data_IF_345444164455
#
_entry.id   IF_345444164455
#
_cell.length_a   1.000
_cell.length_b   1.000
_cell.length_c   1.000
_cell.angle_alpha   90.00
_cell.angle_beta   90.00
_cell.angle_gamma   90.00
#
_symmetry.space_group_name_H-M   'P 1'
#
loop_
_entity.id
_entity.type
_entity.pdbx_description
1 polymer ?
#
# COMPACT_ATOMS: atom_id res chain seq x y z
N UNK A 1 24.64 1.95 -21.52
CA UNK A 1 24.19 2.42 -19.73
C UNK A 1 22.64 3.86 -20.25
N UNK A 2 21.66 3.39 -19.84
CA UNK A 2 20.84 4.00 -20.32
C UNK A 2 20.50 4.76 -18.80
N UNK A 3 20.68 6.08 -19.05
CA UNK A 3 20.49 7.54 -18.28
C UNK A 3 18.76 7.23 -17.74
N UNK A 4 18.77 6.56 -16.13
CA UNK A 4 17.76 7.41 -15.32
C UNK A 4 16.97 8.71 -15.44
N UNK A 5 17.56 9.93 -16.55
CA UNK A 5 17.04 10.70 -16.23
C UNK A 5 15.14 10.85 -16.93
N UNK A 6 14.53 9.38 -17.44
CA UNK A 6 13.16 10.10 -18.27
C UNK A 6 12.64 9.91 -17.15
N UNK A 7 12.69 9.11 -15.73
CA UNK A 7 11.78 9.22 -14.16
C UNK A 7 11.65 10.54 -13.78
N UNK A 8 13.04 11.44 -13.95
CA UNK A 8 12.21 12.89 -13.21
C UNK A 8 11.24 13.63 -13.88
N UNK A 9 11.67 13.44 -15.17
CA UNK A 9 10.89 14.42 -16.22
C UNK A 9 8.97 13.86 -15.92
N UNK A 10 8.82 12.47 -15.53
CA UNK A 10 7.44 12.32 -14.95
C UNK A 10 6.89 11.96 -14.03
N UNK A 11 7.68 12.52 -13.03
CA UNK A 11 7.37 12.84 -11.50
C UNK A 11 7.26 14.61 -11.60
N UNK A 12 7.35 15.31 -12.52
CA UNK A 12 6.76 16.73 -12.53
C UNK A 12 8.09 17.69 -12.59
N UNK A 13 8.06 18.85 -12.97
CA UNK A 13 8.81 19.77 -13.05
C UNK A 13 9.28 20.67 -11.89
N UNK A 14 9.99 21.42 -11.69
CA UNK A 14 10.68 22.47 -10.91
C UNK A 14 9.66 23.13 -10.69
N UNK A 15 8.05 22.73 -9.39
CA UNK A 15 7.04 24.21 -9.70
C UNK A 15 5.77 23.28 -9.01
N UNK A 16 5.33 22.11 -9.61
CA UNK A 16 3.98 21.77 -8.96
C UNK A 16 3.98 20.85 -7.48
N UNK A 17 3.42 21.29 -6.94
CA UNK A 17 3.10 20.48 -5.70
C UNK A 17 2.45 18.92 -5.82
N UNK A 18 3.75 17.89 -5.63
CA UNK A 18 2.77 16.55 -5.84
C UNK A 18 2.93 16.09 -4.44
N UNK A 19 1.66 15.35 -4.40
CA UNK A 19 1.86 14.38 -3.18
C UNK A 19 2.87 13.09 -3.05
N UNK A 20 3.82 13.51 -2.08
CA UNK A 20 4.88 12.33 -2.12
C UNK A 20 4.37 10.94 -2.22
N UNK A 21 3.04 10.80 -1.13
CA UNK A 21 2.80 9.57 -1.04
C UNK A 21 2.50 8.43 -2.54
N UNK A 22 1.58 9.46 -3.56
CA UNK A 22 1.42 9.25 -4.96
C UNK A 22 2.77 8.87 -5.62
N UNK A 23 3.70 9.78 -5.45
CA UNK A 23 4.78 9.73 -6.16
C UNK A 23 6.11 8.19 -5.50
N UNK A 24 5.51 8.03 -4.16
CA UNK A 24 6.33 6.73 -3.95
C UNK A 24 5.52 5.80 -4.11
N UNK A 25 4.16 5.79 -4.18
CA UNK A 25 3.67 4.52 -4.93
C UNK A 25 3.92 4.12 -5.88
N UNK A 26 3.80 5.50 -7.22
CA UNK A 26 4.57 4.79 -8.24
C UNK A 26 5.76 4.24 -8.39
N UNK A 27 6.73 5.16 -7.48
CA UNK A 27 8.34 4.21 -7.48
C UNK A 27 8.49 3.07 -7.47
N UNK A 28 7.57 2.53 -5.76
CA UNK A 28 7.63 1.15 -5.62
C UNK A 28 7.19 -0.03 -6.71
N UNK A 29 5.91 0.40 -7.49
CA UNK A 29 5.47 -0.64 -8.40
C UNK A 29 6.48 -0.40 -9.83
N UNK A 30 6.96 0.83 -10.22
CA UNK A 30 8.11 0.65 -11.78
C UNK A 30 8.97 0.20 -10.44
N UNK A 31 9.88 0.21 -9.84
CA UNK A 31 10.88 -1.24 -8.74
C UNK A 31 10.26 -2.33 -8.63
N UNK A 32 9.36 -2.68 -8.92
CA UNK A 32 8.38 -4.14 -8.53
C UNK A 32 8.95 -4.74 -10.11
N UNK A 33 8.28 -4.06 -11.22
CA UNK A 33 8.39 -4.74 -12.94
C UNK A 33 9.50 -4.50 -13.06
N UNK A 34 10.53 -3.34 -12.66
CA UNK A 34 11.83 -3.61 -13.20
C UNK A 34 12.83 -4.36 -12.48
N UNK A 35 12.41 -4.94 -11.38
CA UNK A 35 12.72 -6.24 -10.26
C UNK A 35 12.31 -7.35 -10.70
N UNK A 36 10.75 -7.67 -11.16
CA UNK A 36 10.24 -8.58 -11.00
C UNK A 36 11.19 -9.75 -11.89
N UNK A 37 11.25 -10.88 -10.83
CA UNK A 37 11.41 -12.76 -11.64
C UNK A 37 9.82 -13.18 -11.47
N UNK A 38 9.93 -14.02 -12.69
CA UNK A 38 9.09 -14.99 -12.51
C UNK A 38 9.60 -16.42 -11.57
N UNK A 39 8.92 -16.50 -10.82
CA UNK A 39 9.18 -18.17 -9.86
C UNK A 39 7.61 -18.67 -10.25
N UNK A 40 8.11 -19.75 -10.54
CA UNK A 40 6.92 -21.26 -10.70
C UNK A 40 7.30 -21.63 -9.09
N UNK A 41 6.21 -21.61 -8.47
CA UNK A 41 5.63 -21.34 -6.62
C UNK A 41 5.47 -23.13 -6.47
N UNK A 42 6.44 -23.95 -6.22
CA UNK A 42 5.50 -25.27 -5.45
C UNK A 42 4.49 -25.06 -4.84
N UNK A 43 3.09 -25.81 -5.24
CA UNK A 43 2.16 -26.01 -4.37
C UNK A 43 2.57 -26.85 -2.85
N UNK A 44 3.09 -26.14 -1.97
CA UNK A 44 2.79 -26.49 -0.43
C UNK A 44 2.68 -25.78 0.17
N UNK A 45 1.73 -25.68 1.42
CA UNK A 45 1.58 -24.68 3.07
C UNK A 45 1.52 -23.29 2.58
N UNK A 46 0.21 -22.40 2.77
CA UNK A 46 -0.05 -21.31 3.37
C UNK A 46 -0.31 -20.45 2.55
N UNK A 47 0.16 -20.41 0.75
CA UNK A 47 0.09 -19.18 0.20
C UNK A 47 -1.36 -18.64 -0.73
N UNK A 48 -1.92 -17.98 -0.50
CA UNK A 48 -2.95 -17.44 -0.84
C UNK A 48 -3.46 -17.61 -2.53
N UNK A 49 -2.80 -18.01 -3.72
CA UNK A 49 -3.08 -18.17 -4.55
C UNK A 49 -2.79 -20.19 -5.35
N UNK A 50 -3.67 -20.39 -6.05
CA UNK A 50 -3.47 -21.95 -6.27
C UNK A 50 -2.19 -21.50 -7.27
N UNK A 51 -1.95 -23.02 -8.38
CA UNK A 51 -1.10 -22.86 -9.09
C UNK A 51 -0.98 -21.98 -10.19
N UNK A 52 0.06 -21.02 -10.09
CA UNK A 52 0.38 -19.66 -10.93
C UNK A 52 1.51 -19.15 -11.22
N UNK A 53 2.00 -18.47 -11.68
CA UNK A 53 3.33 -17.50 -11.86
C UNK A 53 3.03 -16.83 -10.90
N UNK A 54 3.56 -16.97 -9.85
CA UNK A 54 3.98 -15.49 -8.94
C UNK A 54 4.81 -14.56 -9.08
N UNK A 55 4.61 -13.34 -10.40
CA UNK A 55 5.61 -12.05 -10.27
C UNK A 55 6.06 -11.85 -9.14
N UNK A 56 7.39 -11.90 -8.73
CA UNK A 56 7.70 -11.40 -7.67
C UNK A 56 8.69 -10.60 -7.62
N UNK A 57 8.97 -9.60 -6.55
CA UNK A 57 10.19 -8.64 -6.83
C UNK A 57 10.63 -8.45 -5.21
N UNK A 58 12.06 -8.43 -5.01
CA UNK A 58 12.31 -7.41 -3.87
C UNK A 58 11.93 -6.58 -3.35
N UNK A 59 11.49 -5.34 -4.07
CA UNK A 59 10.07 -4.19 -3.32
C UNK A 59 9.02 -4.95 -2.48
N UNK A 60 7.89 -6.17 -3.77
CA UNK A 60 6.67 -6.93 -3.21
C UNK A 60 7.61 -7.93 -1.82
N UNK A 61 8.76 -8.09 -1.63
CA UNK A 61 8.72 -8.63 -0.34
C UNK A 61 9.09 -8.14 1.07
N UNK A 62 10.05 -7.01 0.60
CA UNK A 62 9.69 -5.76 1.92
C UNK A 62 8.71 -5.14 2.38
N UNK A 63 7.66 -4.98 1.27
CA UNK A 63 6.59 -3.66 1.34
C UNK A 63 5.56 -4.47 1.15
N UNK A 64 5.24 -5.87 0.63
CA UNK A 64 3.92 -5.93 0.13
C UNK A 64 3.49 -6.30 1.54
N UNK A 65 2.00 -5.63 1.97
CA UNK A 65 0.91 -6.09 2.67
C UNK A 65 -0.33 -6.90 1.84
N UNK A 66 -1.08 -7.78 2.59
CA UNK A 66 -2.12 -8.73 2.05
C UNK A 66 -3.50 -7.93 2.77
N UNK A 67 -4.39 -7.33 2.19
CA UNK A 67 -5.45 -6.91 2.86
C UNK A 67 -6.69 -7.70 2.33
N UNK A 68 -8.41 -8.01 2.91
CA UNK A 68 -8.87 -8.85 2.70
C UNK A 68 -10.12 -7.64 2.61
N UNK A 69 -10.57 -7.24 1.63
CA UNK A 69 -11.38 -6.70 1.50
C UNK A 69 -13.14 -7.28 0.93
N UNK A 70 -13.99 -7.09 2.02
CA UNK A 70 -15.25 -7.38 1.98
C UNK A 70 -16.36 -6.45 1.50
N UNK A 71 -16.79 -7.10 0.37
CA UNK A 71 -18.09 -6.40 -0.31
C UNK A 71 -19.13 -6.73 -0.37
N UNK A 72 -20.21 -6.43 0.52
CA UNK A 72 -21.45 -6.53 0.68
C UNK A 72 -22.40 -6.11 -0.78
N UNK A 73 -22.87 -6.74 -1.25
CA UNK A 73 -23.70 -6.60 -2.52
C UNK A 73 -25.10 -6.25 -2.35
N UNK A 74 -25.43 -5.47 -3.07
CA UNK A 74 -27.16 -4.69 -2.70
C UNK A 74 -28.11 -6.28 -2.43
N UNK A 75 -28.12 -7.14 -3.01
CA UNK A 75 -28.58 -8.42 -2.53
C UNK A 75 -28.08 -9.53 -1.44
N UNK A 76 -27.45 -9.16 -0.60
CA UNK A 76 -26.83 -9.15 0.92
C UNK A 76 -26.10 -10.18 0.72
N UNK A 77 -25.63 -10.36 -0.82
CA UNK A 77 -24.26 -11.44 -0.75
C UNK A 77 -22.67 -10.65 -0.36
N UNK A 78 -22.24 -11.36 0.65
CA UNK A 78 -20.86 -11.30 1.12
C UNK A 78 -19.93 -11.55 0.01
N UNK A 79 -19.09 -10.91 -1.07
CA UNK A 79 -17.65 -11.28 -1.30
C UNK A 79 -16.77 -10.88 -0.64
N UNK A 80 -15.49 -11.69 -0.74
CA UNK A 80 -13.88 -11.44 -0.20
C UNK A 80 -13.34 -10.98 -1.43
N UNK A 81 -12.36 -10.30 -1.51
CA UNK A 81 -11.58 -10.44 -2.17
C UNK A 81 -10.35 -10.09 -1.88
N UNK A 82 -9.05 -10.57 -2.04
CA UNK A 82 -7.70 -10.58 -1.34
C UNK A 82 -7.06 -9.71 -2.54
N UNK A 83 -6.37 -8.28 -1.72
CA UNK A 83 -5.99 -7.51 -2.43
C UNK A 83 -4.08 -7.23 -1.78
N UNK A 84 -3.16 -7.23 -2.80
CA UNK A 84 -1.79 -6.87 -2.45
C UNK A 84 -1.94 -5.55 -2.47
N UNK A 85 -1.50 -4.57 -1.21
CA UNK A 85 -0.64 -3.42 -1.27
C UNK A 85 0.87 -3.24 -1.09
N UNK A 86 0.78 -1.85 -1.10
CA UNK A 86 3.10 -1.42 -0.71
C UNK A 86 3.19 -0.55 0.27
N UNK A 87 1.97 -0.12 0.19
CA UNK A 87 1.47 1.16 1.24
C UNK A 87 0.05 1.21 2.17
N UNK A 88 0.62 1.79 3.36
CA UNK A 88 -0.78 1.74 4.10
C UNK A 88 -1.47 3.37 4.33
N UNK A 89 -2.35 3.44 3.69
CA UNK A 89 -2.69 4.89 3.86
C UNK A 89 -3.63 4.97 5.30
N UNK A 90 -3.00 5.60 6.28
CA UNK A 90 -4.11 5.88 7.92
C UNK A 90 -4.34 7.08 7.22
N UNK A 91 -5.98 7.25 7.89
CA UNK A 91 -7.10 8.35 7.78
C UNK A 91 -6.14 8.89 8.93
N UNK A 92 -7.27 10.74 8.43
CA UNK A 92 -6.67 11.44 9.60
C UNK A 92 -7.23 11.64 10.75
N UNK A 93 -6.04 11.87 11.93
CA UNK A 93 -6.60 11.48 13.68
C UNK A 93 -7.78 12.48 13.34
N UNK A 94 -8.36 11.62 14.69
CA UNK A 94 -9.91 12.30 14.76
C UNK A 94 -9.87 14.11 15.55
N UNK A 95 -10.45 14.84 14.59
CA UNK A 95 -10.22 16.35 15.43
C UNK A 95 -10.82 16.35 16.43
N UNK A 96 -9.51 16.49 17.31
CA UNK A 96 -9.77 16.99 18.92
C UNK A 96 -10.61 18.42 18.88
N UNK A 97 -12.16 18.73 18.80
CA UNK A 97 -12.58 20.02 19.64
C UNK A 97 -11.93 20.42 20.58
N UNK A 98 -10.72 21.63 20.49
CA UNK A 98 -10.21 22.59 21.51
C UNK A 98 -11.62 23.03 22.16
N UNK A 99 -12.01 22.45 22.88
CA UNK A 99 -12.34 22.83 24.25
C UNK A 99 -11.43 23.42 25.33
N UNK A 100 -11.54 25.04 25.48
CA UNK A 100 -10.13 25.45 26.43
C UNK A 100 -10.24 24.39 27.46
N UNK A 101 -9.11 24.03 27.60
CA UNK A 101 -8.77 24.32 29.07
C UNK A 101 -8.27 22.77 29.50
N UNK A 102 -7.72 21.57 28.47
CA UNK A 102 -7.07 20.06 29.62
C UNK A 102 -5.85 20.14 28.31
N UNK A 103 -5.09 19.89 29.80
CA UNK A 103 -3.65 19.30 29.07
C UNK A 103 -3.55 18.12 28.68
N UNK A 104 -4.40 17.48 27.68
CA UNK A 104 -4.36 15.61 27.99
C UNK A 104 -4.00 15.71 26.46
N UNK A 105 -2.98 16.02 25.97
CA UNK A 105 -2.23 15.33 24.32
C UNK A 105 -2.94 14.07 24.62
N UNK A 106 -3.78 13.67 23.54
CA UNK A 106 -4.64 12.07 23.42
C UNK A 106 -3.77 11.89 22.11
N UNK A 107 -2.43 11.10 23.30
CA UNK A 107 -1.50 10.49 21.99
C UNK A 107 -2.40 8.95 21.65
N UNK A 108 -2.36 9.56 20.17
CA UNK A 108 -3.18 7.98 19.57
C UNK A 108 -1.75 7.25 19.50
N UNK A 109 -2.30 6.18 19.78
CA UNK A 109 -1.49 4.82 20.01
C UNK A 109 -1.47 4.30 18.39
N UNK A 110 0.30 4.40 17.78
CA UNK A 110 0.19 4.14 16.40
C UNK A 110 -0.53 2.45 15.71
N UNK A 111 -0.17 1.77 16.89
CA UNK A 111 -0.84 0.66 16.92
C UNK A 111 -2.14 0.27 16.81
N UNK A 112 -2.47 0.75 17.59
CA UNK A 112 -4.10 1.25 17.60
C UNK A 112 -4.67 1.77 16.01
N UNK A 113 -4.38 2.84 15.79
CA UNK A 113 -4.09 3.13 14.23
C UNK A 113 -4.13 2.33 13.30
N UNK A 114 -3.14 1.24 13.31
CA UNK A 114 -2.53 0.12 12.40
C UNK A 114 -3.86 -1.37 12.59
N UNK A 115 -4.53 -1.19 13.50
CA UNK A 115 -5.58 -2.40 14.00
C UNK A 115 -6.78 -1.93 13.19
N UNK A 116 -7.11 -0.72 12.75
CA UNK A 116 -8.23 0.03 12.08
C UNK A 116 -8.24 -0.38 10.52
N UNK A 117 -6.81 -0.25 9.80
CA UNK A 117 -6.86 -0.26 8.64
C UNK A 117 -6.51 -0.97 8.09
#
# INVERSE_FOLDING_TARGET
MQSLQPVFEYFGGLGNQHDSAEALDTVLDKLHDECKWRREWPVDEGCLTGPGVLEDSIIYRIFRGIKTVHHTMPNGKVTKQVESFTLISLPPPPRQHHLSGSRNSTKIDLVDLLKRT
#
